data_IF_281752470211
#
_entry.id   IF_281752470211
#
_cell.length_a   1.000
_cell.length_b   1.000
_cell.length_c   1.000
_cell.angle_alpha   90.00
_cell.angle_beta   90.00
_cell.angle_gamma   90.00
#
_symmetry.space_group_name_H-M   'P 1'
#
loop_
_entity.id
_entity.type
_entity.pdbx_description
1 polymer ?
#
# COMPACT_ATOMS: atom_id res chain seq x y z
N UNK A 1 -2.52 6.38 9.98
CA UNK A 1 -1.29 7.99 9.46
C UNK A 1 -2.80 9.06 9.24
N UNK A 2 -1.86 10.44 8.99
CA UNK A 2 -3.04 11.53 8.55
C UNK A 2 -3.74 11.18 7.17
N UNK A 3 -4.98 10.89 6.75
CA UNK A 3 -5.84 11.08 5.75
C UNK A 3 -5.77 11.87 5.53
N UNK A 4 -5.45 13.21 5.74
CA UNK A 4 -4.67 14.76 4.92
C UNK A 4 -4.01 14.31 4.07
N UNK A 5 -2.94 13.51 4.11
CA UNK A 5 -1.47 13.37 2.98
C UNK A 5 -1.87 12.59 2.31
N UNK A 6 -2.93 11.51 2.68
CA UNK A 6 -3.21 10.50 1.56
C UNK A 6 -3.96 11.19 0.37
N UNK A 7 -5.18 12.22 0.75
CA UNK A 7 -5.82 13.05 0.02
C UNK A 7 -4.88 14.17 -0.77
N UNK A 8 -3.57 14.40 0.34
CA UNK A 8 -2.60 15.60 -0.78
C UNK A 8 -2.16 14.79 -2.08
N UNK A 9 -1.70 13.60 -1.96
CA UNK A 9 -0.52 12.78 -2.72
C UNK A 9 -1.94 12.88 -3.87
N UNK A 10 -3.03 11.85 -3.70
CA UNK A 10 -4.13 11.80 -4.74
C UNK A 10 -4.35 13.23 -5.18
N UNK A 11 -4.92 14.20 -4.92
CA UNK A 11 -4.51 15.55 -5.12
C UNK A 11 -3.41 15.93 -6.45
N UNK A 12 -2.20 16.18 -5.51
CA UNK A 12 -0.79 16.22 -6.25
C UNK A 12 -0.71 14.88 -7.73
N UNK A 13 -1.77 13.60 -7.72
CA UNK A 13 -1.37 12.49 -8.95
C UNK A 13 -2.24 13.13 -9.53
N UNK A 14 -3.36 13.39 -9.59
CA UNK A 14 -4.18 13.73 -9.84
C UNK A 14 -3.97 15.11 -10.82
N UNK A 15 -3.70 15.42 -10.06
CA UNK A 15 -2.48 17.49 -10.79
C UNK A 15 -1.84 16.65 -11.78
N UNK A 16 -0.62 15.76 -11.68
CA UNK A 16 0.35 15.34 -12.59
C UNK A 16 -0.45 15.08 -14.06
N UNK A 17 -1.76 13.61 -13.78
CA UNK A 17 -2.47 13.42 -14.50
C UNK A 17 -2.92 14.64 -15.52
N UNK A 18 -3.88 15.67 -14.95
CA UNK A 18 -4.00 16.53 -16.11
C UNK A 18 -2.80 17.54 -16.74
N UNK A 19 -1.63 17.74 -16.11
CA UNK A 19 -0.92 18.34 -16.22
C UNK A 19 -0.08 17.46 -17.99
N UNK A 20 -0.31 16.34 -18.21
CA UNK A 20 0.35 15.08 -18.57
C UNK A 20 -0.69 14.94 -19.99
N UNK A 21 -1.72 14.96 -19.97
CA UNK A 21 -3.04 15.12 -20.71
C UNK A 21 -2.87 16.71 -21.51
N UNK A 22 -2.99 17.81 -21.08
CA UNK A 22 -2.41 19.20 -21.20
C UNK A 22 -1.23 19.45 -22.26
N UNK A 23 -0.35 18.19 -21.84
CA UNK A 23 0.70 18.59 -22.54
C UNK A 23 0.93 17.51 -23.98
N UNK A 24 -0.41 16.56 -23.87
CA UNK A 24 -0.36 15.69 -24.69
C UNK A 24 -1.30 16.11 -25.91
N UNK A 25 -1.98 17.16 -25.69
CA UNK A 25 -3.18 18.07 -26.64
C UNK A 25 -2.24 19.09 -27.62
N UNK A 26 -0.73 19.39 -27.14
CA UNK A 26 0.42 20.12 -27.68
C UNK A 26 1.31 18.85 -28.37
N UNK A 27 1.25 17.80 -28.57
CA UNK A 27 2.21 17.25 -29.07
C UNK A 27 1.64 16.58 -30.54
N UNK A 28 2.13 16.84 -31.64
CA UNK A 28 2.12 16.53 -33.11
C UNK A 28 3.16 15.17 -33.32
N UNK A 29 4.07 14.75 -32.81
CA UNK A 29 4.64 13.74 -33.01
C UNK A 29 5.23 12.75 -31.64
N UNK A 30 4.86 11.82 -31.54
CA UNK A 30 5.30 10.70 -30.85
C UNK A 30 3.79 10.50 -29.77
N UNK A 31 2.34 10.70 -30.19
CA UNK A 31 1.16 10.92 -29.70
C UNK A 31 0.78 9.58 -29.34
N UNK A 32 1.17 8.01 -30.29
CA UNK A 32 0.97 7.08 -29.43
C UNK A 32 1.76 6.42 -28.14
N UNK A 33 3.19 6.99 -28.57
CA UNK A 33 3.99 6.79 -27.06
C UNK A 33 3.73 6.93 -25.83
N UNK A 34 3.21 9.03 -25.78
CA UNK A 34 2.60 9.29 -25.05
C UNK A 34 1.67 8.41 -24.26
N UNK A 35 0.41 8.00 -25.46
CA UNK A 35 -0.62 7.36 -24.88
C UNK A 35 -0.58 6.01 -23.96
N UNK A 36 0.39 5.43 -24.61
CA UNK A 36 0.80 4.34 -23.89
C UNK A 36 1.20 4.40 -21.94
N UNK A 37 2.36 5.50 -22.22
CA UNK A 37 2.74 6.24 -21.09
C UNK A 37 1.28 6.69 -19.83
N UNK A 38 0.69 7.41 -20.62
CA UNK A 38 -0.95 7.64 -19.73
C UNK A 38 -1.86 6.63 -19.43
N UNK A 39 -1.58 5.93 -20.00
CA UNK A 39 -2.63 4.09 -20.12
C UNK A 39 -1.53 3.55 -18.81
N UNK A 40 -0.12 3.60 -18.63
CA UNK A 40 0.42 2.66 -17.64
C UNK A 40 0.67 3.52 -16.31
N UNK A 41 0.56 4.83 -16.71
CA UNK A 41 0.56 6.14 -15.14
C UNK A 41 -0.96 5.57 -14.67
N UNK A 42 -2.03 5.77 -15.32
CA UNK A 42 -3.37 5.74 -14.83
C UNK A 42 -3.52 4.27 -13.87
N UNK A 43 -2.78 3.58 -14.47
CA UNK A 43 -2.82 1.75 -13.91
C UNK A 43 -1.98 1.82 -12.76
N UNK A 44 -0.96 2.30 -12.87
CA UNK A 44 -0.09 2.55 -11.59
C UNK A 44 -0.73 3.24 -10.60
N UNK A 45 -1.58 4.66 -11.06
CA UNK A 45 -1.72 5.39 -9.65
C UNK A 45 -3.17 4.58 -9.30
N UNK A 46 -3.96 3.98 -10.43
CA UNK A 46 -5.10 2.85 -9.80
C UNK A 46 -4.44 1.94 -8.03
N UNK A 47 -3.23 1.22 -8.76
CA UNK A 47 -2.49 0.94 -8.07
C UNK A 47 -1.95 1.26 -6.41
N UNK A 48 -1.42 2.40 -6.65
CA UNK A 48 -1.65 3.58 -5.79
C UNK A 48 -2.42 3.67 -4.91
N UNK A 49 -3.36 4.32 -5.37
CA UNK A 49 -4.84 4.77 -4.47
C UNK A 49 -5.03 3.72 -3.96
N UNK A 50 -5.21 1.97 -4.09
CA UNK A 50 -5.37 0.92 -3.50
C UNK A 50 -4.30 0.89 -2.66
N UNK A 51 -3.05 0.58 -2.49
CA UNK A 51 -2.06 0.65 -1.68
C UNK A 51 -2.07 1.41 -0.74
N UNK A 52 -2.03 2.91 -1.13
CA UNK A 52 -2.38 3.66 0.37
C UNK A 52 -3.50 3.93 0.78
N UNK A 53 -4.36 3.62 0.36
CA UNK A 53 -5.68 3.62 0.73
C UNK A 53 -6.30 2.22 1.77
N UNK A 54 -5.57 1.39 1.25
CA UNK A 54 -5.44 -0.21 2.48
C UNK A 54 -4.07 0.57 3.36
N UNK A 55 -3.58 1.48 3.76
CA UNK A 55 -2.39 1.60 4.43
C UNK A 55 -0.76 0.62 4.43
N UNK A 56 -0.96 0.07 3.26
CA UNK A 56 0.29 -1.00 3.06
C UNK A 56 1.10 -0.71 2.64
N UNK A 57 2.47 -0.48 3.76
CA UNK A 57 3.77 -0.35 3.48
C UNK A 57 4.85 -0.33 2.29
N UNK A 58 4.20 -0.83 1.61
CA UNK A 58 4.77 -0.98 0.19
C UNK A 58 3.65 0.21 -1.23
N UNK A 59 3.19 0.84 0.00
CA UNK A 59 1.93 1.78 -1.50
C UNK A 59 3.42 3.05 -1.28
N UNK A 60 4.12 3.15 -0.21
CA UNK A 60 4.68 4.31 -0.01
C UNK A 60 6.01 4.40 -1.24
N UNK A 61 6.66 3.39 -0.41
CA UNK A 61 8.15 3.14 -2.10
C UNK A 61 8.00 3.01 -2.92
N UNK A 62 6.81 3.00 -3.58
CA UNK A 62 5.97 2.49 -4.72
C UNK A 62 5.52 4.43 -5.43
N UNK A 63 4.83 5.22 -4.48
CA UNK A 63 4.37 6.19 -4.92
C UNK A 63 5.64 7.33 -4.98
N UNK A 64 6.72 7.00 -4.15
CA UNK A 64 8.39 7.86 -4.78
C UNK A 64 8.61 7.35 -6.16
N UNK A 65 8.93 5.81 -6.73
CA UNK A 65 8.77 5.47 -7.53
C UNK A 65 8.42 6.36 -8.54
N UNK A 66 6.82 6.20 -8.42
CA UNK A 66 5.74 6.99 -9.45
C UNK A 66 5.96 8.06 -9.65
N UNK A 67 6.60 9.30 -8.58
CA UNK A 67 6.68 10.69 -8.94
C UNK A 67 8.03 11.04 -9.30
N UNK A 68 9.27 9.51 -9.45
CA UNK A 68 10.33 10.11 -10.03
C UNK A 68 9.99 9.36 -11.51
N UNK A 69 8.76 8.75 -11.61
CA UNK A 69 9.42 8.76 -13.39
C UNK A 69 8.10 9.61 -14.12
N UNK A 70 6.79 10.27 -13.32
CA UNK A 70 6.60 11.15 -13.58
C UNK A 70 7.38 12.88 -13.91
N UNK A 71 8.13 13.10 -12.70
CA UNK A 71 9.51 13.82 -13.11
C UNK A 71 10.19 13.80 -14.48
N UNK A 72 10.66 12.94 -14.76
CA UNK A 72 11.25 12.39 -15.64
C UNK A 72 10.48 12.39 -17.30
N UNK A 73 9.17 12.09 -17.07
CA UNK A 73 8.41 12.40 -18.44
C UNK A 73 7.86 14.00 -18.36
N UNK A 74 8.11 14.50 -16.98
CA UNK A 74 7.68 15.81 -17.51
C UNK A 74 9.13 16.39 -17.99
N UNK A 75 10.22 16.26 -17.85
CA UNK A 75 11.41 16.48 -18.52
C UNK A 75 11.41 16.21 -20.20
N UNK A 76 10.91 15.17 -20.33
CA UNK A 76 10.54 14.40 -21.81
C UNK A 76 9.73 15.42 -22.34
N UNK A 77 9.00 15.71 -21.92
CA UNK A 77 7.76 16.55 -22.55
C UNK A 77 8.06 17.84 -22.35
N UNK A 78 8.83 18.22 -21.42
CA UNK A 78 9.33 20.09 -22.13
C UNK A 78 10.60 19.76 -23.11
N UNK A 79 11.28 18.65 -23.17
CA UNK A 79 12.33 18.66 -24.43
C UNK A 79 11.39 19.05 -25.74
N UNK A 80 10.41 18.56 -26.12
CA UNK A 80 9.26 17.95 -27.34
C UNK A 80 8.47 19.59 -27.23
N UNK A 81 7.90 19.84 -25.99
CA UNK A 81 6.96 20.95 -25.95
C UNK A 81 7.03 22.50 -26.26
N UNK A 82 8.52 22.72 -25.53
CA UNK A 82 8.96 23.47 -24.71
C UNK A 82 8.37 24.47 -23.69
N UNK A 83 7.51 24.29 -23.61
CA UNK A 83 6.25 24.95 -22.59
C UNK A 83 6.98 24.73 -21.27
N UNK A 84 7.52 26.09 -21.01
CA UNK A 84 8.43 26.16 -19.74
C UNK A 84 7.32 26.75 -18.60
N UNK A 85 6.14 27.40 -18.78
CA UNK A 85 5.40 27.54 -17.65
C UNK A 85 4.85 26.21 -17.46
N UNK A 86 3.99 25.24 -18.48
CA UNK A 86 3.62 23.95 -18.13
C UNK A 86 5.24 23.18 -17.06
N UNK A 87 6.33 23.33 -17.89
CA UNK A 87 7.11 22.31 -17.09
C UNK A 87 7.25 22.84 -15.69
N UNK A 88 7.45 24.21 -15.54
CA UNK A 88 8.09 24.58 -13.89
C UNK A 88 6.86 24.02 -13.18
N UNK A 89 5.59 24.30 -13.33
CA UNK A 89 4.45 24.41 -12.31
C UNK A 89 4.31 22.83 -12.59
N UNK A 90 4.96 21.77 -13.31
CA UNK A 90 4.75 20.09 -12.76
C UNK A 90 5.68 20.21 -12.21
N UNK A 91 6.95 20.49 -12.87
CA UNK A 91 8.50 20.26 -12.17
C UNK A 91 8.34 20.44 -10.61
N UNK A 92 7.47 21.42 -10.21
CA UNK A 92 6.80 22.41 -8.27
C UNK A 92 5.96 20.92 -7.88
N UNK A 93 5.24 19.97 -8.65
CA UNK A 93 4.35 19.46 -8.33
C UNK A 93 5.12 18.12 -7.83
N UNK A 94 5.61 17.93 -9.03
CA UNK A 94 6.30 16.57 -9.13
C UNK A 94 7.23 16.36 -7.96
N UNK A 95 8.25 17.69 -7.27
CA UNK A 95 9.22 17.69 -6.35
C UNK A 95 8.26 17.57 -5.18
N UNK A 96 7.29 18.51 -5.14
CA UNK A 96 6.48 18.69 -3.82
C UNK A 96 5.82 17.08 -3.41
N UNK A 97 5.32 16.19 -4.34
CA UNK A 97 4.86 14.97 -4.07
C UNK A 97 6.04 13.85 -3.91
N UNK A 98 7.11 14.01 -4.82
CA UNK A 98 8.00 13.23 -4.26
C UNK A 98 9.23 13.76 -2.35
N UNK A 99 9.20 14.84 -2.50
CA UNK A 99 9.40 15.33 -0.91
C UNK A 99 8.47 15.03 0.01
N UNK A 100 7.31 14.76 -0.27
CA UNK A 100 6.12 14.26 0.63
C UNK A 100 6.36 13.01 1.47
N UNK A 101 6.44 12.20 -0.36
CA UNK A 101 6.37 10.55 -0.24
C UNK A 101 7.55 10.29 0.59
N UNK A 102 8.88 10.68 0.28
CA UNK A 102 10.24 10.04 1.23
C UNK A 102 9.73 10.44 2.99
N UNK A 103 9.15 11.79 2.88
CA UNK A 103 8.88 12.40 4.25
C UNK A 103 8.19 11.06 4.97
N UNK A 104 7.24 10.37 4.13
CA UNK A 104 6.34 9.49 4.57
C UNK A 104 6.86 8.37 5.02
N UNK A 105 7.88 7.78 4.50
CA UNK A 105 8.65 6.71 4.33
C UNK A 105 9.22 6.91 6.04
N UNK A 106 9.85 7.81 5.85
CA UNK A 106 10.32 7.70 7.10
C UNK A 106 9.71 7.75 8.88
N UNK A 107 8.80 8.13 8.52
CA UNK A 107 7.48 7.86 9.64
C UNK A 107 6.95 6.36 9.68
N UNK A 108 6.76 5.76 8.99
CA UNK A 108 6.78 4.87 8.95
C UNK A 108 7.43 3.69 10.20
N UNK A 109 8.93 3.81 10.07
CA UNK A 109 9.87 3.02 10.69
C UNK A 109 9.69 3.61 12.24
N UNK A 110 9.51 4.88 12.36
CA UNK A 110 10.06 5.25 13.80
C UNK A 110 8.64 4.66 14.86
N UNK A 111 8.05 3.97 14.32
CA UNK A 111 6.71 4.04 15.16
C UNK A 111 6.85 2.07 15.45
N UNK A 112 7.50 1.52 15.58
CA UNK A 112 7.81 -0.05 15.17
C UNK A 112 8.85 -0.33 16.59
N UNK A 113 9.13 0.58 17.66
CA UNK A 113 9.20 0.20 19.21
C UNK A 113 7.92 0.03 19.56
N UNK A 114 6.76 -0.58 19.93
CA UNK A 114 6.75 -1.46 20.78
C UNK A 114 7.21 -2.35 21.29
N UNK A 115 7.86 -1.67 22.73
CA UNK A 115 8.58 -2.65 23.71
C UNK A 115 7.16 -3.71 24.06
N UNK A 116 7.06 -4.59 23.28
CA UNK A 116 6.63 -6.17 23.56
C UNK A 116 7.92 -6.70 24.16
N UNK A 117 7.81 -6.55 26.03
CA UNK A 117 8.82 -7.16 26.69
C UNK A 117 9.01 -8.23 25.78
N UNK A 118 9.81 -8.86 26.07
CA UNK A 118 10.23 -10.02 25.60
C UNK A 118 9.60 -10.89 27.10
N UNK A 119 8.59 -11.93 26.25
CA UNK A 119 8.48 -12.91 27.71
C UNK A 119 9.64 -13.32 27.74
N UNK A 120 10.51 -13.01 28.37
CA UNK A 120 11.69 -14.23 28.74
C UNK A 120 10.76 -15.38 29.77
N UNK A 121 10.37 -16.12 29.32
CA UNK A 121 9.86 -17.26 30.27
C UNK A 121 11.17 -17.95 31.30
N UNK A 122 10.74 -17.33 32.14
CA UNK A 122 12.02 -17.87 33.38
C UNK A 122 11.80 -19.45 33.24
N UNK A 123 12.86 -19.59 32.51
CA UNK A 123 13.06 -21.17 33.24
C UNK A 123 13.58 -22.30 33.97
N UNK A 124 13.07 -21.10 34.88
CA UNK A 124 13.09 -21.83 36.49
C UNK A 124 12.07 -22.24 37.19
N UNK A 125 11.14 -23.16 36.72
CA UNK A 125 9.81 -23.76 37.36
C UNK A 125 10.68 -25.04 37.50
N UNK A 126 11.03 -25.16 38.48
CA UNK A 126 11.36 -26.71 39.11
C UNK A 126 10.00 -28.08 38.64
N UNK A 127 10.85 -28.82 38.28
CA UNK A 127 9.80 -29.91 37.77
C UNK A 127 9.39 -30.10 39.06
N UNK A 128 7.94 -29.94 38.93
CA UNK A 128 7.10 -30.15 40.01
C UNK A 128 6.98 -31.87 39.65
N UNK A 129 7.19 -32.38 41.15
CA UNK A 129 7.43 -34.15 40.90
C UNK A 129 5.79 -34.76 40.80
N UNK A 130 5.44 -35.50 39.34
CA UNK A 130 3.95 -35.74 39.40
C UNK A 130 3.81 -36.92 40.28
N UNK A 131 3.48 -36.63 41.03
CA UNK A 131 2.43 -37.99 42.05
C UNK A 131 1.45 -38.45 41.28
N UNK A 132 1.54 -39.54 40.98
CA UNK A 132 1.29 -40.61 40.03
C UNK A 132 0.67 -41.53 41.22
N UNK A 133 -1.11 -40.40 41.36
CA UNK A 133 -2.08 -41.07 41.81
C UNK A 133 -2.92 -41.68 40.75
N UNK A 134 -1.95 -43.55 40.97
CA UNK A 134 -2.93 -44.40 40.14
C UNK A 134 -4.40 -44.59 41.02
N UNK A 135 -5.08 -44.54 40.17
CA UNK A 135 -6.72 -44.97 40.13
C UNK A 135 -7.54 -44.74 39.39
N UNK A 136 -7.85 -45.84 38.39
CA UNK A 136 -8.87 -46.57 38.05
C UNK A 136 -10.55 -45.57 37.84
N UNK A 137 -11.20 -45.80 36.40
CA UNK A 137 -12.16 -46.25 36.81
C UNK A 137 -12.55 -45.64 34.89
N UNK A 138 -12.58 -46.92 33.89
CA UNK A 138 -13.70 -47.41 33.14
C UNK A 138 -15.10 -46.88 33.16
N UNK A 139 -15.50 -46.45 32.12
CA UNK A 139 -16.53 -46.59 31.15
C UNK A 139 -17.09 -44.88 30.99
N UNK A 140 -17.58 -44.35 29.91
CA UNK A 140 -18.69 -44.86 29.26
C UNK A 140 -18.27 -44.09 28.14
N UNK A 141 -18.93 -45.05 26.80
CA UNK A 141 -19.11 -44.88 25.46
C UNK A 141 -20.56 -44.88 25.66
N UNK A 142 -21.51 -43.89 24.45
CA UNK A 142 -22.40 -43.98 24.18
C UNK A 142 -23.19 -42.23 23.99
N UNK A 143 -23.01 -41.60 22.79
CA UNK A 143 -24.49 -41.08 22.68
C UNK A 143 -24.05 -40.24 21.09
N UNK A 144 -23.41 -40.73 19.88
CA UNK A 144 -23.37 -40.43 18.64
C UNK A 144 -24.29 -41.07 17.96
N UNK A 145 -25.91 -41.41 18.14
CA UNK A 145 -26.64 -41.31 16.83
C UNK A 145 -27.99 -40.84 17.57
N UNK A 146 -28.53 -40.20 16.04
CA UNK A 146 -29.78 -39.57 15.91
C UNK A 146 -29.87 -37.97 16.01
N UNK A 147 -29.59 -37.51 14.58
CA UNK A 147 -29.95 -36.37 14.24
C UNK A 147 -29.72 -36.35 12.59
N UNK A 148 -29.52 -37.09 11.86
CA UNK A 148 -29.89 -37.50 10.38
C UNK A 148 -30.94 -38.49 10.28
N UNK A 149 -32.04 -37.71 10.02
CA UNK A 149 -33.33 -38.21 9.49
C UNK A 149 -34.69 -37.28 10.09
N UNK A 150 -34.38 -36.02 9.41
CA UNK A 150 -35.97 -35.01 8.99
C UNK A 150 -35.49 -34.04 8.67
N UNK A 151 -35.03 -33.89 7.10
CA UNK A 151 -35.13 -32.57 6.30
C UNK A 151 -35.06 -33.25 4.88
N UNK A 152 -36.21 -33.75 4.76
CA UNK A 152 -36.45 -33.61 3.20
C UNK A 152 -37.84 -33.66 3.36
N UNK A 153 -38.83 -32.88 2.20
CA UNK A 153 -40.31 -32.54 2.31
C UNK A 153 -40.27 -31.28 3.19
N UNK A 154 -40.19 -30.10 2.45
CA UNK A 154 -41.44 -29.79 1.81
C UNK A 154 -40.91 -28.59 0.47
#
# INVERSE_FOLDING_TARGET
MGIIRTITIIALLFLNFLGAIYLETKLSTYFTLELVFIVVGLILALGLILGLGLELKWGWPITTIAFSLYLANTVFLYVLTRSFLVFALMLFFNTAGLLISIISIKEDDDFTEEDHPLETYDFDDEPHSVVCDTKTTKKTAKKQSKKKSKKKKK
#
